data_IF_252693258793
#
_entry.id   IF_252693258793
#
_cell.length_a   1.000
_cell.length_b   1.000
_cell.length_c   1.000
_cell.angle_alpha   90.00
_cell.angle_beta   90.00
_cell.angle_gamma   90.00
#
_symmetry.space_group_name_H-M   'P 1'
#
loop_
_entity.id
_entity.type
_entity.pdbx_description
1 polymer ?
#
# COMPACT_ATOMS: atom_id res chain seq x y z
N UNK A 1 -1.25 6.73 13.67
CA UNK A 1 -0.84 6.21 11.99
C UNK A 1 -2.24 5.80 11.41
N UNK A 2 -2.84 6.58 10.25
CA UNK A 2 -4.20 6.52 9.18
C UNK A 2 -3.92 5.39 8.91
N UNK A 3 -4.18 4.14 8.58
CA UNK A 3 -4.55 3.43 7.37
C UNK A 3 -5.59 3.53 6.44
N UNK A 4 -5.38 3.73 5.49
CA UNK A 4 -6.42 3.79 4.06
C UNK A 4 -6.19 2.59 3.67
N UNK A 5 -7.41 1.78 3.08
CA UNK A 5 -7.59 0.84 2.21
C UNK A 5 -7.96 1.19 0.43
N UNK A 6 -7.07 0.75 -0.01
CA UNK A 6 -7.39 1.27 -1.52
C UNK A 6 -9.16 0.73 -2.17
N UNK A 7 -9.44 1.42 -3.31
CA UNK A 7 -10.76 1.32 -3.59
C UNK A 7 -10.94 0.36 -4.65
N UNK A 8 -9.86 0.08 -5.23
CA UNK A 8 -9.70 -0.95 -5.95
C UNK A 8 -9.68 -2.75 -5.15
N UNK A 9 -9.72 -2.55 -3.70
CA UNK A 9 -9.95 -3.71 -2.90
C UNK A 9 -11.45 -4.25 -2.66
N UNK A 10 -12.51 -3.57 -2.86
CA UNK A 10 -13.38 -4.21 -2.82
C UNK A 10 -14.63 -4.71 -4.47
N UNK A 11 -13.63 -4.96 -5.38
CA UNK A 11 -14.25 -5.80 -6.40
C UNK A 11 -14.43 -7.22 -6.26
N UNK A 12 -15.36 -7.57 -6.77
CA UNK A 12 -16.03 -9.19 -7.16
C UNK A 12 -14.92 -10.11 -6.49
N UNK A 13 -13.81 -9.98 -7.15
CA UNK A 13 -12.65 -11.20 -6.95
C UNK A 13 -12.11 -11.08 -5.76
N UNK A 14 -12.07 -10.01 -4.53
CA UNK A 14 -11.43 -10.39 -3.49
C UNK A 14 -10.03 -10.36 -3.26
N UNK A 15 -9.66 -9.99 -4.29
CA UNK A 15 -8.12 -10.17 -4.23
C UNK A 15 -7.01 -8.88 -4.03
N UNK A 16 -7.25 -7.74 -4.25
CA UNK A 16 -6.51 -6.71 -4.17
C UNK A 16 -6.97 -5.95 -2.48
N UNK A 17 -5.48 -6.68 -1.55
CA UNK A 17 -5.75 -6.71 -0.21
C UNK A 17 -4.60 -5.44 0.63
N UNK A 18 -4.40 -4.11 -0.26
CA UNK A 18 -3.41 -3.62 0.46
C UNK A 18 -3.69 -2.39 1.24
N UNK A 19 -3.46 -2.10 2.48
CA UNK A 19 -3.52 -0.72 3.07
C UNK A 19 -2.11 0.24 3.45
N UNK A 20 -2.19 1.41 2.96
CA UNK A 20 -1.10 2.18 2.83
C UNK A 20 -1.75 3.17 4.02
N UNK A 21 -0.10 3.67 4.99
CA UNK A 21 -0.06 4.75 5.94
C UNK A 21 0.80 5.79 5.67
N UNK A 22 0.21 6.92 5.20
CA UNK A 22 1.58 7.97 5.57
C UNK A 22 1.63 8.74 6.85
N UNK A 23 3.15 8.59 6.75
CA UNK A 23 3.62 9.15 8.41
C UNK A 23 4.91 10.12 8.19
N UNK A 24 4.93 11.31 8.70
CA UNK A 24 6.24 11.85 8.25
C UNK A 24 7.39 11.05 8.28
N UNK A 25 8.03 11.18 6.91
CA UNK A 25 9.61 10.52 7.03
C UNK A 25 9.03 8.67 6.27
N UNK A 26 7.90 8.48 6.91
CA UNK A 26 7.99 6.88 5.81
C UNK A 26 6.37 6.89 5.48
N UNK A 27 5.84 5.87 4.29
CA UNK A 27 4.78 4.92 3.50
C UNK A 27 5.02 4.25 4.19
N UNK A 28 3.97 3.51 5.15
CA UNK A 28 3.84 2.02 5.10
C UNK A 28 2.83 1.54 4.68
N UNK A 29 3.39 0.33 3.92
CA UNK A 29 2.44 -0.61 3.28
C UNK A 29 2.31 -1.78 4.02
N UNK A 30 0.71 -2.29 3.82
CA UNK A 30 0.43 -3.95 4.88
C UNK A 30 -0.72 -4.61 3.58
N UNK A 31 -0.66 -6.19 4.16
CA UNK A 31 -1.86 -6.80 3.91
C UNK A 31 -2.94 -6.62 4.34
N UNK A 32 -4.04 -6.25 3.69
CA UNK A 32 -5.33 -5.77 4.62
C UNK A 32 -5.85 -6.91 4.85
N UNK A 33 -5.73 -8.30 4.81
CA UNK A 33 -6.42 -9.41 5.14
C UNK A 33 -5.30 -10.28 6.38
N UNK A 34 -4.03 -9.46 6.63
CA UNK A 34 -2.96 -10.50 7.67
C UNK A 34 -2.21 -8.90 8.52
N UNK A 35 -3.57 -8.50 9.12
CA UNK A 35 -2.87 -7.44 9.79
C UNK A 35 -1.79 -7.58 11.18
N UNK A 36 -1.93 -8.56 11.17
CA UNK A 36 -0.37 -9.31 12.43
C UNK A 36 0.37 -9.43 11.18
N UNK A 37 1.00 -9.52 10.09
CA UNK A 37 1.51 -9.53 9.05
C UNK A 37 2.92 -8.74 8.86
N UNK A 38 3.97 -8.87 8.25
CA UNK A 38 4.90 -8.10 7.93
C UNK A 38 4.36 -6.48 7.36
N UNK A 39 4.83 -5.64 7.57
CA UNK A 39 4.78 -3.88 6.94
C UNK A 39 5.98 -3.38 6.12
N UNK A 40 5.85 -3.18 5.26
CA UNK A 40 7.04 -2.69 4.38
C UNK A 40 6.54 -0.74 5.16
N UNK A 41 8.09 -0.17 5.22
CA UNK A 41 8.34 1.16 5.37
C UNK A 41 9.48 1.49 4.55
N UNK A 42 9.01 2.34 3.70
CA UNK A 42 9.21 2.90 2.66
C UNK A 42 9.93 4.50 2.61
N UNK A 43 11.02 4.55 2.54
CA UNK A 43 11.29 6.73 2.18
C UNK A 43 10.84 7.40 1.31
N UNK A 44 10.05 8.24 1.52
CA UNK A 44 9.19 8.98 0.48
C UNK A 44 10.19 9.09 -0.62
N UNK A 45 11.50 9.34 -0.54
CA UNK A 45 12.02 9.15 -2.40
C UNK A 45 11.81 8.25 -3.02
N UNK A 46 12.00 6.89 -2.20
CA UNK A 46 11.86 5.99 -2.81
C UNK A 46 10.47 5.29 -2.92
N UNK A 47 9.54 5.51 -2.86
CA UNK A 47 8.22 5.23 -2.78
C UNK A 47 7.42 6.20 -3.87
N UNK A 48 7.93 7.73 -4.33
CA UNK A 48 8.03 8.35 -5.06
C UNK A 48 8.68 8.01 -6.86
N UNK A 49 9.60 7.13 -6.26
CA UNK A 49 10.73 6.24 -7.97
C UNK A 49 9.88 5.14 -8.01
N UNK A 50 8.96 4.06 -6.69
CA UNK A 50 8.60 3.47 -7.20
C UNK A 50 7.23 3.40 -7.86
N UNK A 51 5.94 4.18 -7.56
CA UNK A 51 4.98 4.55 -8.08
C UNK A 51 4.84 4.19 -9.48
N UNK A 52 5.69 4.99 -10.51
CA UNK A 52 5.82 4.79 -11.77
C UNK A 52 5.56 3.35 -12.65
N UNK A 53 6.67 2.62 -11.60
CA UNK A 53 6.73 1.62 -12.15
C UNK A 53 4.83 0.45 -12.08
N UNK A 54 4.28 1.19 -10.99
CA UNK A 54 3.12 0.09 -10.08
C UNK A 54 2.26 0.84 -11.24
N UNK A 55 1.65 2.08 -11.51
CA UNK A 55 1.12 2.16 -12.62
C UNK A 55 0.53 2.04 -13.79
N UNK A 56 2.12 0.91 -14.36
CA UNK A 56 2.04 0.47 -15.46
C UNK A 56 1.31 -0.81 -15.30
N UNK A 57 -0.34 -0.86 -15.34
CA UNK A 57 -0.44 -2.52 -15.88
C UNK A 57 -0.47 -2.71 -17.11
N UNK A 58 0.70 -3.61 -16.94
CA UNK A 58 0.64 -4.53 -18.36
C UNK A 58 -0.01 -5.59 -18.31
#
# INVERSE_FOLDING_TARGET
MAWFKSSYSSGNDGNSCVELAVTPGTVHVRDSKVLDGPRLSIAPGAWADFVPYAVESR
#
